data_IF_955577746224
#
_entry.id   IF_955577746224
#
_cell.length_a   1.000
_cell.length_b   1.000
_cell.length_c   1.000
_cell.angle_alpha   90.00
_cell.angle_beta   90.00
_cell.angle_gamma   90.00
#
_symmetry.space_group_name_H-M   'P 1'
#
loop_
_entity.id
_entity.type
_entity.pdbx_description
1 polymer ?
#
# COMPACT_ATOMS: atom_id res chain seq x y z
N UNK A 1 -5.94 -16.28 19.85
CA UNK A 1 -6.77 -15.12 19.32
C UNK A 1 -5.47 -14.13 18.47
N UNK A 2 -4.25 -13.33 19.40
CA UNK A 2 -3.40 -12.78 18.90
C UNK A 2 -3.23 -13.05 17.46
N UNK A 3 -2.69 -14.35 16.91
CA UNK A 3 -1.33 -14.86 16.42
C UNK A 3 -2.56 -14.88 15.24
N UNK A 4 -3.95 -14.83 14.54
CA UNK A 4 -4.53 -14.30 13.02
C UNK A 4 -4.33 -12.82 13.10
N UNK A 5 -4.39 -11.70 13.91
CA UNK A 5 -4.43 -10.81 14.15
C UNK A 5 -2.97 -9.96 13.81
N UNK A 6 -2.22 -10.75 14.42
CA UNK A 6 -0.01 -10.14 13.67
C UNK A 6 -0.43 -10.87 12.40
N UNK A 7 -0.92 -12.01 11.81
CA UNK A 7 -0.82 -12.50 10.65
C UNK A 7 -1.64 -11.63 9.68
N UNK A 8 -3.06 -11.36 9.74
CA UNK A 8 -3.72 -9.95 9.08
C UNK A 8 -2.82 -9.10 9.06
N UNK A 9 -2.67 -8.15 9.84
CA UNK A 9 -1.51 -6.90 9.66
C UNK A 9 -0.51 -7.41 8.66
N UNK A 10 0.47 -8.62 9.07
CA UNK A 10 1.56 -9.03 7.97
C UNK A 10 1.05 -8.72 6.91
N UNK A 11 0.34 -9.62 6.30
CA UNK A 11 -0.40 -9.64 5.04
C UNK A 11 -0.91 -8.63 4.39
N UNK A 12 -1.70 -7.77 5.41
CA UNK A 12 -2.25 -6.65 4.57
C UNK A 12 -0.63 -5.42 4.50
N UNK A 13 -0.01 -5.22 5.41
CA UNK A 13 0.91 -4.59 5.11
C UNK A 13 1.77 -5.29 4.06
N UNK A 14 1.99 -6.45 3.82
CA UNK A 14 2.99 -7.40 2.72
C UNK A 14 2.14 -6.67 1.55
N UNK A 15 0.82 -6.91 1.23
CA UNK A 15 0.42 -6.82 0.18
C UNK A 15 0.15 -5.18 -0.47
N UNK A 16 -0.20 -4.42 0.68
CA UNK A 16 -0.28 -2.88 0.16
C UNK A 16 1.20 -2.25 -0.03
N UNK A 17 2.44 -2.78 0.78
CA UNK A 17 4.05 -2.44 0.04
C UNK A 17 3.75 -2.88 -1.26
N UNK A 18 3.53 -3.64 -1.32
CA UNK A 18 4.37 -4.57 -3.15
C UNK A 18 2.80 -4.01 -3.98
N UNK A 19 1.68 -3.73 -3.83
CA UNK A 19 0.65 -2.93 -4.90
C UNK A 19 1.11 -1.48 -4.94
N UNK A 20 1.76 -0.46 -3.88
CA UNK A 20 2.31 0.49 -3.72
C UNK A 20 3.51 0.77 -4.96
N UNK A 21 4.24 -0.37 -4.68
CA UNK A 21 5.56 -0.42 -5.11
C UNK A 21 4.89 -0.70 -6.64
N UNK A 22 4.28 -1.70 -6.76
CA UNK A 22 4.05 -1.88 -8.53
C UNK A 22 3.60 -0.33 -9.24
N UNK A 23 2.86 0.31 -8.38
CA UNK A 23 2.06 1.47 -9.09
C UNK A 23 2.82 2.52 -9.03
N UNK A 24 4.05 2.60 -8.08
CA UNK A 24 4.84 3.75 -8.33
C UNK A 24 5.93 3.87 -9.36
N UNK A 25 6.54 2.41 -9.22
CA UNK A 25 7.51 1.91 -10.29
C UNK A 25 7.23 1.98 -11.76
N UNK A 26 5.97 2.23 -12.00
CA UNK A 26 5.41 2.09 -13.60
C UNK A 26 5.59 0.58 -14.04
N UNK A 27 5.23 -0.20 -13.05
CA UNK A 27 5.77 -1.79 -13.53
C UNK A 27 3.80 -2.12 -14.28
N UNK A 28 3.75 -1.39 -15.21
CA UNK A 28 2.54 -1.77 -15.72
C UNK A 28 2.65 -2.15 -17.36
N UNK A 29 1.57 -2.40 -17.76
CA UNK A 29 1.65 -2.90 -19.40
C UNK A 29 1.93 -1.48 -20.03
N UNK A 30 1.55 -0.56 -20.07
CA UNK A 30 1.86 0.57 -20.30
C UNK A 30 3.43 1.30 -20.83
N UNK A 31 3.80 0.99 -19.03
CA UNK A 31 5.16 1.49 -18.73
C UNK A 31 5.84 0.38 -19.42
N UNK A 32 5.86 -0.61 -19.88
CA UNK A 32 6.53 -2.20 -19.90
C UNK A 32 6.44 -1.48 -21.67
N UNK A 33 6.07 -1.41 -22.07
CA UNK A 33 5.66 -1.19 -23.84
C UNK A 33 6.59 0.54 -23.73
N UNK A 34 6.39 0.95 -23.47
CA UNK A 34 6.75 2.66 -23.62
C UNK A 34 8.36 2.55 -23.07
N UNK A 35 8.79 1.80 -22.22
CA UNK A 35 10.26 2.38 -21.73
C UNK A 35 11.02 0.58 -21.63
N UNK A 36 10.62 -0.32 -21.53
CA UNK A 36 10.73 -1.78 -21.85
C UNK A 36 11.02 -1.82 -20.30
N UNK A 37 11.24 -3.56 -20.57
CA UNK A 37 11.25 -4.32 -18.94
C UNK A 37 11.99 -3.78 -18.04
N UNK A 38 13.12 -4.03 -17.99
CA UNK A 38 14.19 -3.49 -17.60
C UNK A 38 14.32 -2.65 -16.79
N UNK A 39 14.58 -1.51 -17.50
CA UNK A 39 14.41 0.11 -16.60
C UNK A 39 12.87 -0.11 -15.35
N UNK A 40 12.03 -0.32 -15.61
CA UNK A 40 10.70 -0.72 -14.91
C UNK A 40 10.98 -1.74 -13.80
N UNK A 41 11.74 -2.59 -14.16
CA UNK A 41 12.21 -3.87 -12.99
C UNK A 41 12.99 -3.20 -12.05
N UNK A 42 13.84 -2.63 -12.36
CA UNK A 42 14.88 -2.02 -11.47
C UNK A 42 14.46 -0.92 -10.63
N UNK A 43 13.48 -0.05 -11.11
CA UNK A 43 12.50 1.01 -10.71
C UNK A 43 11.92 0.43 -9.26
N UNK A 44 11.02 -0.97 -9.55
CA UNK A 44 10.42 -1.52 -8.85
C UNK A 44 10.93 -2.27 -7.69
N UNK A 45 12.31 -2.96 -8.14
CA UNK A 45 13.36 -3.35 -7.05
C UNK A 45 13.51 -2.27 -6.08
N UNK A 46 13.67 -0.86 -6.42
CA UNK A 46 14.10 0.41 -6.03
C UNK A 46 13.12 0.56 -4.99
N UNK A 47 12.12 0.81 -5.47
CA UNK A 47 10.49 1.06 -5.00
C UNK A 47 9.91 0.22 -3.62
N UNK A 48 9.99 -0.98 -4.04
CA UNK A 48 9.89 -1.79 -3.07
C UNK A 48 10.07 -1.40 -1.64
N UNK A 49 11.68 -1.69 -0.50
CA UNK A 49 11.45 -1.34 -0.19
C UNK A 49 10.89 -0.13 1.09
N UNK A 50 10.90 0.98 -0.10
CA UNK A 50 10.76 1.89 -0.22
C UNK A 50 8.91 2.65 0.37
N UNK A 51 8.47 1.90 -0.34
CA UNK A 51 6.92 1.72 -0.19
C UNK A 51 6.71 0.53 1.24
N UNK A 52 7.44 -0.39 1.41
CA UNK A 52 7.28 -1.29 2.41
C UNK A 52 7.58 -0.42 3.98
N UNK A 53 8.43 0.38 3.88
CA UNK A 53 8.51 1.15 5.41
C UNK A 53 7.83 2.17 5.66
N UNK A 54 7.44 3.33 4.03
CA UNK A 54 6.79 4.61 4.14
C UNK A 54 5.52 3.98 4.68
N UNK A 55 5.25 3.20 3.55
CA UNK A 55 3.27 2.99 3.43
C UNK A 55 3.33 1.63 5.24
N UNK A 56 4.20 1.02 5.26
CA UNK A 56 4.31 0.12 6.58
C UNK A 56 4.15 1.19 8.11
N UNK A 57 4.88 1.90 8.08
CA UNK A 57 4.99 2.92 9.34
C UNK A 57 3.49 3.81 9.07
N UNK A 58 2.77 4.35 7.54
CA UNK A 58 1.72 5.31 7.60
C UNK A 58 0.84 4.30 8.14
N UNK A 59 0.55 2.63 7.82
CA UNK A 59 -0.57 2.01 7.99
C UNK A 59 -0.48 2.06 9.20
N UNK A 60 0.74 1.81 10.05
CA UNK A 60 0.69 1.47 12.07
C UNK A 60 0.55 2.86 12.12
N UNK A 61 0.70 4.30 12.01
CA UNK A 61 0.23 5.31 12.19
C UNK A 61 -1.39 5.31 12.39
N UNK A 62 -1.52 5.36 11.05
CA UNK A 62 -3.33 5.10 11.08
C UNK A 62 -3.86 4.83 12.13
N UNK A 63 -3.64 3.29 11.69
CA UNK A 63 -4.43 2.41 12.55
C UNK A 63 -4.41 2.93 14.37
N UNK A 64 -3.05 3.30 14.74
CA UNK A 64 -3.03 3.61 15.58
C UNK A 64 -4.41 5.50 16.09
N UNK A 65 -3.97 5.91 15.46
CA UNK A 65 -4.59 6.78 15.34
C UNK A 65 -6.61 6.54 15.23
N UNK A 66 -6.76 6.12 14.47
CA UNK A 66 -8.40 5.92 14.96
C UNK A 66 -8.81 4.87 16.48
N UNK A 67 -7.57 4.00 16.39
CA UNK A 67 -7.95 3.50 17.96
C UNK A 67 -8.01 4.77 18.91
N UNK A 68 -6.91 5.48 19.18
CA UNK A 68 -6.70 6.63 19.93
C UNK A 68 -8.01 7.93 19.98
N UNK A 69 -8.33 7.81 18.57
CA UNK A 69 -9.38 9.01 18.36
C UNK A 69 -10.52 8.08 18.85
N UNK A 70 -11.25 6.75 19.25
CA UNK A 70 -12.29 6.05 19.27
C UNK A 70 -12.25 5.80 21.38
N UNK A 71 -10.68 5.71 21.66
CA UNK A 71 -10.80 5.91 23.32
C UNK A 71 -11.46 7.13 23.63
N UNK A 72 -10.74 8.20 22.80
CA UNK A 72 -10.59 9.44 23.56
C UNK A 72 -12.67 9.52 23.45
N UNK A 73 -13.15 9.09 22.77
CA UNK A 73 -14.78 9.65 23.24
C UNK A 73 -15.29 8.08 23.45
N UNK A 74 -14.46 7.66 24.67
CA UNK A 74 -14.82 6.20 25.48
C UNK A 74 -15.50 5.17 24.84
N UNK A 75 -15.43 5.07 23.68
CA UNK A 75 -15.49 3.94 22.79
C UNK A 75 -14.63 2.69 23.18
N UNK A 76 -15.00 1.29 23.00
CA UNK A 76 -14.15 0.29 23.21
C UNK A 76 -13.48 -0.62 21.97
N UNK A 77 -12.70 0.28 21.50
CA UNK A 77 -12.39 -0.06 19.64
C UNK A 77 -10.94 -1.21 20.01
N UNK A 78 -11.71 -2.80 19.73
CA UNK A 78 -11.07 -3.76 19.08
C UNK A 78 -10.72 -3.71 17.69
N UNK A 79 -9.26 -3.86 17.27
CA UNK A 79 -8.71 -3.43 16.15
C UNK A 79 -9.15 -5.23 15.18
N UNK A 80 -10.21 -4.53 14.06
CA UNK A 80 -10.86 -5.84 12.99
C UNK A 80 -10.50 -5.47 12.09
N UNK A 81 -9.82 -5.80 11.36
CA UNK A 81 -9.51 -6.10 10.42
C UNK A 81 -10.65 -5.48 8.85
N UNK A 82 -10.06 -4.01 8.30
CA UNK A 82 -11.44 -3.76 7.93
C UNK A 82 -10.87 -4.36 5.75
N UNK A 83 -11.42 -5.34 5.93
CA UNK A 83 -11.15 -6.40 4.41
C UNK A 83 -11.25 -5.53 3.13
N UNK A 84 -12.41 -4.01 3.53
CA UNK A 84 -13.05 -3.22 2.50
C UNK A 84 -12.18 -2.40 2.08
N UNK A 85 -11.15 -1.65 3.18
CA UNK A 85 -10.50 -0.51 3.42
C UNK A 85 -9.35 -1.20 2.66
N UNK A 86 -8.84 -2.35 2.54
CA UNK A 86 -7.15 -2.96 1.55
C UNK A 86 -7.89 -3.26 0.45
N UNK A 87 -9.14 -3.17 0.03
CA UNK A 87 -9.42 -3.78 -1.61
C UNK A 87 -10.00 -2.52 -1.86
N UNK A 88 -10.06 -1.30 -0.93
CA UNK A 88 -10.34 0.29 -1.66
C UNK A 88 -9.06 0.97 -1.89
N UNK A 89 -7.72 0.33 -1.07
CA UNK A 89 -6.32 0.91 -0.98
C UNK A 89 -5.85 0.24 -2.22
N UNK A 90 -5.97 -1.29 -2.40
CA UNK A 90 -5.10 -1.52 -3.95
C UNK A 90 -6.40 -1.26 -5.06
N UNK A 91 -7.45 -0.80 -4.91
CA UNK A 91 -8.10 -0.20 -6.23
C UNK A 91 -7.65 1.25 -6.56
N UNK A 92 -7.67 2.20 -5.60
CA UNK A 92 -6.64 3.45 -5.47
C UNK A 92 -5.27 3.01 -6.01
N UNK A 93 -4.50 2.69 -5.15
CA UNK A 93 -3.20 2.17 -5.80
C UNK A 93 -3.27 2.05 -7.42
N UNK A 94 -4.06 1.29 -7.73
CA UNK A 94 -4.17 0.57 -9.22
C UNK A 94 -4.60 1.89 -10.30
N UNK A 95 -5.40 3.04 -9.77
CA UNK A 95 -6.20 3.89 -9.96
C UNK A 95 -5.23 5.10 -10.20
N UNK A 96 -4.38 5.52 -9.36
CA UNK A 96 -3.12 5.77 -9.14
C UNK A 96 -2.03 5.96 -9.82
N UNK A 97 -1.97 4.27 -9.78
CA UNK A 97 -0.60 4.31 -10.87
C UNK A 97 -0.91 4.02 -12.44
N UNK A 98 -2.24 4.32 -12.95
CA UNK A 98 -2.98 4.06 -14.51
C UNK A 98 -2.79 5.24 -14.61
N UNK A 99 -3.48 6.34 -13.84
CA UNK A 99 -3.40 7.64 -14.11
C UNK A 99 -2.27 8.53 -13.52
N UNK A 100 -1.76 8.69 -12.76
CA UNK A 100 -0.16 9.08 -12.67
C UNK A 100 0.94 8.44 -12.92
N UNK A 101 1.00 8.17 -14.43
CA UNK A 101 2.20 7.44 -14.96
C UNK A 101 3.27 8.79 -14.88
N UNK A 102 4.09 8.51 -13.63
CA UNK A 102 5.03 9.74 -13.50
C UNK A 102 5.66 10.11 -15.10
N UNK A 103 6.03 9.31 -16.15
CA UNK A 103 7.22 9.34 -16.97
C UNK A 103 6.20 9.68 -18.51
N UNK A 104 4.75 10.24 -18.15
CA UNK A 104 3.80 10.93 -19.46
C UNK A 104 4.16 12.17 -19.27
N UNK A 105 5.42 12.83 -18.55
CA UNK A 105 5.53 14.04 -18.57
C UNK A 105 6.89 14.68 -18.91
N UNK A 106 7.60 14.43 -19.13
CA UNK A 106 8.81 15.20 -20.10
C UNK A 106 8.81 14.16 -22.02
#
# INVERSE_FOLDING_TARGET
>A
MVSRETKDIAISWAVLSIAFALALSGFNLLGIIALGFLPNFLTFIIMLPISFFVLGTSFILHELGHRNVARHFNYHAEFRKWDFGLKLALGAAALVGAIFNPKSHF
#
